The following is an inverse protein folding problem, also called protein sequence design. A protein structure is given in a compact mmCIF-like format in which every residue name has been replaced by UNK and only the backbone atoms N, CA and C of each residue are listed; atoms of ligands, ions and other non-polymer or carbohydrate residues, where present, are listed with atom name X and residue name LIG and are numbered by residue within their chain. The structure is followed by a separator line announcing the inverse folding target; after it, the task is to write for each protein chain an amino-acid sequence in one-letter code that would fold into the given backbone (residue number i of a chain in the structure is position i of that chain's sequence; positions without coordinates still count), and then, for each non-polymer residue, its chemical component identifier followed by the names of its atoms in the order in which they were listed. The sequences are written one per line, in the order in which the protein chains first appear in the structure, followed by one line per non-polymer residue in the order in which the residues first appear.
data_IF_940437666067
#
_entry.id   IF_940437666067
#
_cell.length_a   1.000
_cell.length_b   1.000
_cell.length_c   1.000
_cell.angle_alpha   90.00
_cell.angle_beta   90.00
_cell.angle_gamma   90.00
#
_symmetry.space_group_name_H-M   'P 1'
#
loop_
_entity.id
_entity.type
_entity.pdbx_description
1 polymer ?
#
# COMPACT_ATOMS: atom_id res chain seq x y z
N UNK A 1 13.12 1.87 -24.26
CA UNK A 1 11.78 1.87 -23.89
C UNK A 1 12.20 2.60 -22.24
N UNK A 2 11.59 3.96 -22.49
CA UNK A 2 11.31 4.11 -20.67
C UNK A 2 10.28 3.50 -20.45
N UNK A 3 10.44 2.85 -19.17
CA UNK A 3 9.45 2.26 -18.53
C UNK A 3 8.76 3.28 -18.01
N UNK A 4 6.64 3.27 -18.18
CA UNK A 4 6.27 4.00 -17.77
C UNK A 4 5.74 4.24 -16.73
N UNK A 5 6.63 5.10 -15.42
CA UNK A 5 5.86 5.33 -14.12
C UNK A 5 4.38 4.89 -14.12
N UNK A 6 4.38 4.35 -12.99
CA UNK A 6 2.83 3.62 -12.75
C UNK A 6 2.40 4.75 -11.34
N UNK A 7 1.15 5.49 -11.49
CA UNK A 7 0.44 5.88 -9.67
C UNK A 7 -0.47 5.06 -9.14
N UNK A 8 0.05 4.60 -7.70
CA UNK A 8 -0.09 3.95 -6.85
C UNK A 8 -0.89 4.56 -5.88
N UNK A 9 -2.22 4.74 -5.94
CA UNK A 9 -3.55 5.21 -5.26
C UNK A 9 -3.56 4.67 -3.86
N UNK A 10 -3.59 5.64 -2.80
CA UNK A 10 -4.13 5.05 -1.22
C UNK A 10 -4.71 6.31 -0.58
N UNK A 11 -5.80 5.66 0.07
CA UNK A 11 -6.78 6.62 0.82
C UNK A 11 -6.16 6.84 2.28
N UNK A 12 -6.89 7.76 3.07
CA UNK A 12 -6.54 8.48 4.48
C UNK A 12 -7.48 8.72 4.78
N UNK A 13 -8.04 8.61 5.96
CA UNK A 13 -8.91 9.17 6.68
C UNK A 13 -8.80 9.14 8.32
N UNK A 14 -9.26 10.63 8.88
CA UNK A 14 -8.95 10.37 10.29
C UNK A 14 -10.75 10.85 10.90
N UNK A 15 -10.71 9.47 11.96
CA UNK A 15 -12.38 9.65 12.45
C UNK A 15 -13.24 9.69 11.28
N UNK A 16 -13.03 9.22 10.54
CA UNK A 16 -13.81 9.22 9.21
C UNK A 16 -14.24 9.99 8.05
N UNK A 17 -13.40 11.00 9.02
CA UNK A 17 -13.05 12.04 7.62
C UNK A 17 -11.74 12.15 6.40
N UNK A 18 -12.22 13.07 5.22
CA UNK A 18 -10.38 12.64 4.72
C UNK A 18 -9.96 13.34 5.29
N UNK A 19 -8.31 12.94 5.12
CA UNK A 19 -7.18 13.87 6.01
C UNK A 19 -6.52 14.47 4.38
N UNK A 20 -6.66 15.46 4.65
CA UNK A 20 -6.13 16.32 2.95
C UNK A 20 -4.73 17.33 4.16
N UNK A 21 -3.91 17.71 3.35
CA UNK A 21 -3.39 18.17 3.17
C UNK A 21 -2.08 17.63 3.97
N UNK A 22 -1.72 16.25 4.42
CA UNK A 22 -0.94 15.30 5.09
C UNK A 22 -0.10 14.72 4.44
N UNK A 23 0.25 14.95 3.15
CA UNK A 23 1.88 14.27 2.33
C UNK A 23 3.23 14.39 2.80
N UNK A 24 3.16 15.82 3.01
CA UNK A 24 4.83 16.02 4.17
C UNK A 24 4.60 14.85 5.71
N UNK A 25 3.83 14.84 6.18
CA UNK A 25 3.54 14.17 7.08
C UNK A 25 3.89 12.43 7.12
N UNK A 26 3.38 11.94 5.68
CA UNK A 26 3.40 10.53 5.06
C UNK A 26 4.94 10.07 4.87
N UNK A 27 5.27 8.96 5.46
CA UNK A 27 6.57 7.99 4.95
C UNK A 27 6.54 6.80 4.81
N UNK A 28 7.07 5.74 3.79
CA UNK A 28 7.20 4.49 4.11
C UNK A 28 8.03 4.31 5.56
N UNK A 29 7.38 3.65 6.54
CA UNK A 29 7.76 2.49 7.75
C UNK A 29 8.63 1.65 7.02
N UNK A 30 7.96 0.92 6.54
CA UNK A 30 8.94 0.08 5.48
C UNK A 30 8.57 0.10 4.10
N UNK A 31 9.59 -0.57 3.14
CA UNK A 31 9.56 -0.68 1.80
C UNK A 31 10.53 -2.01 1.76
N UNK A 32 9.97 -3.32 1.05
CA UNK A 32 11.09 -4.32 1.00
C UNK A 32 10.84 -5.31 -0.34
N UNK A 33 11.47 -6.14 -0.80
CA UNK A 33 11.37 -7.14 -1.93
C UNK A 33 10.28 -8.57 -1.26
N UNK A 34 10.00 -9.02 -2.02
CA UNK A 34 8.88 -10.30 -1.49
C UNK A 34 9.99 -11.09 -0.52
N UNK A 35 11.00 -11.28 -0.84
CA UNK A 35 12.07 -11.77 -0.09
C UNK A 35 12.62 -11.19 1.31
N UNK A 36 12.53 -9.86 1.28
CA UNK A 36 12.95 -9.24 2.56
C UNK A 36 14.04 -7.93 2.70
N UNK A 37 14.50 -7.96 0.83
CA UNK A 37 15.59 -7.18 1.16
C UNK A 37 14.79 -5.36 1.14
N UNK A 38 15.31 -5.11 1.89
CA UNK A 38 15.08 -3.06 1.89
C UNK A 38 15.30 -2.99 0.67
N UNK A 39 14.17 -1.64 0.56
CA UNK A 39 13.74 -0.56 -0.12
C UNK A 39 13.51 0.59 0.44
N UNK A 40 13.67 0.57 1.93
CA UNK A 40 12.88 1.54 2.37
C UNK A 40 13.72 2.91 1.84
N UNK A 41 15.10 2.73 1.98
CA UNK A 41 16.09 4.28 1.81
C UNK A 41 16.31 4.52 0.12
N UNK A 42 14.73 3.92 -0.84
CA UNK A 42 15.16 4.01 -2.25
C UNK A 42 13.39 4.13 -2.70
N UNK A 43 12.30 4.83 -1.54
CA UNK A 43 11.13 5.03 -1.48
C UNK A 43 10.45 6.09 -2.16
N UNK A 44 9.59 6.00 -3.35
CA UNK A 44 8.99 6.48 -3.94
C UNK A 44 8.27 8.22 -3.28
N UNK A 45 8.37 9.39 -3.75
CA UNK A 45 7.73 10.13 -2.99
C UNK A 45 6.03 10.23 -2.74
N UNK A 46 5.75 10.59 -1.96
CA UNK A 46 4.00 10.73 -1.43
C UNK A 46 3.45 11.65 -2.22
N UNK A 47 2.60 11.87 -2.98
CA UNK A 47 1.83 13.17 -3.05
C UNK A 47 0.47 13.05 -2.92
N UNK A 48 0.07 13.88 -2.71
CA UNK A 48 -1.94 14.11 -2.51
C UNK A 48 -2.31 14.70 -4.07
N UNK A 49 -3.54 13.43 -4.08
CA UNK A 49 -4.23 14.25 -5.42
C UNK A 49 -5.65 14.62 -5.05
N UNK A 50 -6.00 14.67 -3.90
CA UNK A 50 -6.81 15.32 -3.52
C UNK A 50 -8.08 14.63 -2.34
N UNK A 51 -8.74 15.14 -1.51
CA UNK A 51 -10.32 14.70 -0.84
C UNK A 51 -9.92 13.22 -0.02
N UNK A 52 -8.28 13.45 0.34
CA UNK A 52 -8.09 12.45 1.26
C UNK A 52 -7.47 11.31 0.39
N UNK A 53 -6.97 11.52 -1.21
CA UNK A 53 -6.12 10.38 -1.54
C UNK A 53 -4.84 10.95 -2.00
N UNK A 54 -4.03 10.09 -1.75
CA UNK A 54 -3.02 10.23 -2.02
C UNK A 54 -1.91 8.56 -2.95
N UNK A 55 -0.80 9.63 -3.80
CA UNK A 55 -0.55 8.75 -4.47
C UNK A 55 1.16 8.52 -4.29
N UNK A 56 1.80 7.28 -4.70
CA UNK A 56 3.14 7.59 -5.24
C UNK A 56 3.60 6.78 -6.88
N UNK A 57 4.77 7.20 -7.18
CA UNK A 57 5.11 6.53 -8.71
C UNK A 57 6.27 5.58 -8.44
N UNK A 58 5.83 4.75 -9.50
CA UNK A 58 6.95 3.75 -9.47
C UNK A 58 7.20 3.01 -10.67
N UNK A 59 8.33 2.51 -11.34
CA UNK A 59 8.57 2.47 -12.44
C UNK A 59 9.23 0.96 -12.46
N UNK A 60 8.77 -0.20 -13.10
CA UNK A 60 9.94 -1.38 -13.23
C UNK A 60 11.04 -1.05 -13.42
N UNK A 61 11.95 -2.28 -13.20
CA UNK A 61 13.60 -1.82 -13.39
C UNK A 61 13.99 -0.85 -13.03
N UNK A 62 13.51 -0.04 -11.71
CA UNK A 62 13.81 1.24 -11.41
C UNK A 62 13.90 1.48 -10.11
N UNK A 63 14.85 1.44 -9.22
CA UNK A 63 14.67 1.61 -7.56
C UNK A 63 13.08 2.39 -7.22
N UNK A 64 12.57 1.54 -6.35
CA UNK A 64 12.91 0.45 -5.70
C UNK A 64 12.60 -0.69 -5.94
N UNK A 65 11.79 -0.40 -7.47
CA UNK A 65 11.00 -1.82 -8.44
C UNK A 65 11.61 -2.42 -9.48
N UNK A 66 13.25 -2.73 -9.19
CA UNK A 66 14.38 -3.05 -9.79
C UNK A 66 14.57 -4.51 -9.68
N UNK A 67 14.21 -5.03 -8.42
CA UNK A 67 14.55 -6.35 -7.81
C UNK A 67 13.31 -7.42 -7.56
N UNK A 68 11.99 -6.95 -8.19
CA UNK A 68 10.84 -7.59 -8.22
C UNK A 68 10.19 -7.24 -7.22
N UNK A 69 8.51 -7.50 -6.85
CA UNK A 69 7.83 -7.51 -6.37
C UNK A 69 8.01 -6.75 -4.79
N UNK A 70 7.19 -5.56 -4.49
CA UNK A 70 7.26 -4.73 -3.34
C UNK A 70 5.99 -5.08 -2.31
N UNK A 71 6.41 -5.09 -1.53
CA UNK A 71 5.91 -5.07 0.22
C UNK A 71 6.03 -4.16 1.17
N UNK A 72 5.12 -3.02 1.61
CA UNK A 72 5.69 -2.42 2.52
C UNK A 72 4.57 -1.84 3.64
N UNK A 73 4.73 -0.66 4.26
CA UNK A 73 3.99 0.32 5.39
C UNK A 73 4.14 1.32 4.90
N UNK A 74 3.23 2.31 4.60
CA UNK A 74 3.24 3.70 5.10
C UNK A 74 2.39 4.41 6.39
N UNK A 75 3.79 4.95 6.71
CA UNK A 75 3.40 5.36 8.04
C UNK A 75 2.40 7.13 7.77
N UNK A 76 1.35 7.19 7.45
CA UNK A 76 0.67 8.12 7.52
C UNK A 76 0.51 9.51 8.09
N UNK A 77 1.29 9.44 9.27
CA UNK A 77 1.07 10.19 10.65
C UNK A 77 2.58 10.28 11.48
N UNK A 78 3.90 10.18 10.36
CA UNK A 78 5.74 9.56 10.97
C UNK A 78 5.67 10.83 11.94
N UNK A 79 5.34 12.20 12.23
CA UNK A 79 5.69 12.75 13.33
C UNK A 79 4.83 12.60 14.68
N UNK A 80 3.43 12.17 14.22
CA UNK A 80 2.11 11.97 15.11
C UNK A 80 1.50 13.55 15.25
N UNK A 81 1.52 14.73 14.15
CA UNK A 81 0.95 15.49 14.35
C UNK A 81 -0.31 15.50 13.81
N UNK A 82 -1.17 14.56 13.37
CA UNK A 82 -2.52 14.68 12.72
C UNK A 82 -3.43 13.79 14.07
N UNK A 83 -2.17 12.95 14.75
CA UNK A 83 -2.99 12.21 16.01
C UNK A 83 -3.46 10.96 15.15
N UNK A 84 -3.24 10.63 14.29
CA UNK A 84 -3.73 9.34 13.97
C UNK A 84 -3.93 8.11 14.64
N UNK A 85 -5.14 7.31 14.75
CA UNK A 85 -5.15 6.21 15.54
C UNK A 85 -4.18 4.72 14.70
N UNK A 86 -4.01 4.17 15.47
CA UNK A 86 -3.28 2.90 14.71
C UNK A 86 -3.76 2.32 13.24
N UNK A 87 -4.84 2.17 13.34
CA UNK A 87 -5.45 1.35 11.85
C UNK A 87 -5.88 2.80 10.74
N UNK A 88 -5.79 3.75 10.94
CA UNK A 88 -5.57 4.77 10.53
C UNK A 88 -4.38 5.32 9.76
N UNK A 89 -3.42 5.03 10.62
CA UNK A 89 -1.98 5.49 10.23
C UNK A 89 -1.52 4.66 9.29
N UNK A 90 -1.75 3.37 9.82
CA UNK A 90 -0.49 2.18 9.05
C UNK A 90 -1.30 1.52 7.71
N UNK A 91 -0.56 2.60 6.34
CA UNK A 91 -1.15 1.76 5.58
C UNK A 91 -0.59 0.92 4.73
N UNK A 92 -1.11 -0.65 4.73
CA UNK A 92 -0.63 -1.49 3.69
C UNK A 92 -0.19 -0.92 2.36
N UNK A 93 0.78 -1.35 1.91
CA UNK A 93 1.09 -1.15 0.02
C UNK A 93 1.35 -2.58 -0.34
N UNK A 94 1.41 -3.17 -1.47
CA UNK A 94 2.11 -4.28 -2.20
C UNK A 94 1.82 -3.79 -3.78
N UNK A 95 3.15 -4.07 -4.53
CA UNK A 95 3.40 -3.36 -5.33
C UNK A 95 4.25 -4.56 -6.60
N UNK A 96 3.43 -5.30 -7.18
CA UNK A 96 3.28 -6.58 -7.73
C UNK A 96 3.35 -6.70 -9.61
N UNK A 97 4.42 -6.89 -10.16
CA UNK A 97 4.44 -6.67 -12.04
C UNK A 97 3.19 -7.68 -12.60
N UNK A 98 2.54 -8.85 -11.97
CA UNK A 98 1.44 -9.83 -12.44
C UNK A 98 0.08 -9.24 -11.78
N UNK A 99 -0.10 -8.43 -10.90
CA UNK A 99 -0.76 -7.55 -10.45
C UNK A 99 -1.16 -6.75 -11.35
N UNK A 100 -0.15 -6.05 -11.97
CA UNK A 100 -0.10 -4.62 -12.82
C UNK A 100 -0.70 -5.16 -14.35
N UNK A 101 -0.13 -6.62 -14.24
CA UNK A 101 -1.03 -6.84 -15.93
C UNK A 101 -2.06 -7.44 -15.75
N UNK A 102 -2.59 -7.73 -14.69
CA UNK A 102 -4.05 -8.38 -14.23
C UNK A 102 -4.97 -6.84 -14.21
N UNK A 103 -4.34 -5.83 -13.52
CA UNK A 103 -5.56 -4.68 -13.68
C UNK A 103 -5.53 -3.77 -15.03
N UNK A 104 -5.02 -4.54 -16.08
CA UNK A 104 -5.69 -4.57 -17.42
C UNK A 104 -6.87 -5.32 -17.83
N UNK A 105 -6.68 -6.50 -16.66
CA UNK A 105 -8.21 -7.66 -17.15
C UNK A 105 -9.22 -7.45 -15.89
N UNK A 106 -9.14 -8.25 -14.85
CA UNK A 106 -10.50 -8.89 -13.94
C UNK A 106 -10.83 -8.53 -12.69
N UNK A 107 -10.11 -7.77 -11.42
CA UNK A 107 -10.33 -8.08 -10.29
C UNK A 107 -10.65 -6.73 -9.35
N UNK A 108 -11.55 -6.86 -8.25
CA UNK A 108 -11.72 -6.08 -7.59
C UNK A 108 -11.03 -5.91 -6.23
N UNK A 109 -10.31 -4.59 -5.82
CA UNK A 109 -9.84 -4.72 -4.14
C UNK A 109 -10.91 -3.92 -3.81
N UNK A 110 -10.29 -4.41 -1.99
CA UNK A 110 -10.91 -3.69 -0.92
C UNK A 110 -10.42 -3.95 0.50
N UNK A 111 -10.43 -2.43 0.68
CA UNK A 111 -9.60 -2.31 2.06
C UNK A 111 -10.58 -1.95 2.81
N UNK A 112 -10.79 -2.64 4.66
CA UNK A 112 -11.06 -2.35 5.39
C UNK A 112 -10.78 -1.38 6.28
N UNK A 113 -11.62 -0.53 6.54
CA UNK A 113 -10.98 0.96 7.07
C UNK A 113 -11.19 0.53 8.20
N UNK A 114 -11.45 -0.25 9.24
CA UNK A 114 -11.54 -0.96 10.52
C UNK A 114 -10.06 -1.48 10.96
N UNK A 115 -9.70 -2.11 10.03
CA UNK A 115 -8.65 -2.92 10.42
C UNK A 115 -7.14 -2.36 9.40
N UNK A 116 -7.55 -1.75 8.32
CA UNK A 116 -6.29 -1.23 7.48
C UNK A 116 -6.08 -2.37 6.37
N UNK A 117 -6.77 -3.93 6.91
CA UNK A 117 -6.39 -4.67 6.18
C UNK A 117 -7.12 -4.60 4.58
N UNK A 118 -6.13 -5.13 3.56
CA UNK A 118 -6.82 -5.34 2.30
C UNK A 118 -7.31 -6.69 2.00
N UNK A 119 -8.01 -6.74 1.28
CA UNK A 119 -7.88 -8.02 0.30
C UNK A 119 -8.63 -7.79 -1.09
N UNK A 120 -8.17 -8.75 -1.82
CA UNK A 120 -8.28 -8.79 -3.30
C UNK A 120 -9.55 -10.20 -3.19
N UNK A 121 -10.61 -9.74 -4.56
CA UNK A 121 -11.26 -10.83 -4.56
C UNK A 121 -11.87 -10.76 -6.07
N UNK A 122 -12.53 -11.83 -6.27
CA UNK A 122 -12.41 -12.44 -7.79
C UNK A 122 -14.01 -11.89 -7.83
N UNK A 123 -14.38 -11.99 -9.22
CA UNK A 123 -15.78 -12.07 -9.65
C UNK A 123 -16.87 -12.47 -8.93
N UNK A 124 -16.67 -13.75 -8.15
CA UNK A 124 -17.36 -14.02 -7.68
C UNK A 124 -17.66 -13.43 -6.03
N UNK A 125 -16.71 -12.54 -5.48
CA UNK A 125 -16.91 -12.33 -4.44
C UNK A 125 -15.54 -12.68 -3.16
N UNK A 126 -15.11 -13.68 -3.88
CA UNK A 126 -14.29 -15.05 -2.72
C UNK A 126 -12.76 -14.13 -2.96
N UNK A 127 -12.46 -14.03 -1.49
CA UNK A 127 -11.14 -13.61 -1.33
C UNK A 127 -9.89 -14.62 -1.76
N UNK A 128 -9.13 -13.83 -2.79
CA UNK A 128 -8.31 -14.84 -3.22
C UNK A 128 -7.14 -14.60 -2.72
N UNK A 129 -6.86 -13.35 -2.28
CA UNK A 129 -5.62 -12.58 -1.33
C UNK A 129 -5.58 -11.88 -0.38
N UNK A 130 -5.78 -11.95 1.12
CA UNK A 130 -5.30 -11.46 1.91
C UNK A 130 -4.19 -10.81 2.54
N UNK A 131 -3.93 -9.53 3.05
CA UNK A 131 -2.96 -8.52 3.62
C UNK A 131 -3.43 -7.95 4.89
N UNK A 132 -3.18 -8.81 5.90
CA UNK A 132 -3.50 -8.52 7.25
C UNK A 132 -1.94 -7.75 8.03
N UNK A 133 -3.00 -6.54 8.56
CA UNK A 133 -1.68 -6.21 9.60
C UNK A 133 -1.98 -6.41 11.35
N UNK A 134 -1.16 -7.44 11.67
CA UNK A 134 -1.10 -7.75 12.93
C UNK A 134 -0.74 -6.76 14.05
N UNK A 135 -1.25 -6.53 15.31
CA UNK A 135 -1.50 -5.44 16.33
C UNK A 135 0.01 -5.10 17.11
N UNK A 136 0.60 -6.26 16.59
CA UNK A 136 2.11 -6.47 17.20
C UNK A 136 3.32 -6.19 16.16
N UNK A 137 2.74 -6.20 14.91
CA UNK A 137 4.47 -6.09 13.95
C UNK A 137 4.12 -5.36 13.17
N UNK A 138 4.48 -4.76 13.04
CA UNK A 138 5.32 -3.19 11.74
C UNK A 138 5.92 -3.94 10.15
N UNK A 139 4.81 -5.30 9.88
CA UNK A 139 5.39 -6.27 9.05
C UNK A 139 3.75 -6.65 8.44
N UNK A 140 3.84 -7.14 7.07
CA UNK A 140 2.67 -7.09 6.23
C UNK A 140 2.95 -9.03 5.97
N UNK A 141 2.42 -9.82 6.45
CA UNK A 141 2.33 -11.11 5.92
C UNK A 141 1.31 -11.37 5.02
N UNK A 142 1.93 -12.35 3.87
CA UNK A 142 0.98 -12.48 2.64
C UNK A 142 1.12 -14.01 3.02
N UNK A 143 -0.53 -14.27 3.48
CA UNK A 143 -0.76 -15.28 3.36
C UNK A 143 -1.73 -16.11 1.96
N UNK A 144 -1.14 -16.88 0.96
CA UNK A 144 -2.05 -17.13 -0.07
C UNK A 144 -3.16 -18.38 0.20
N UNK A 145 -3.11 -19.01 1.29
CA UNK A 145 -4.02 -19.86 1.73
C UNK A 145 -5.33 -19.64 2.52
N UNK A 146 -5.66 -18.48 2.80
CA UNK A 146 -6.72 -18.43 3.42
C UNK A 146 -8.02 -18.19 2.49
N UNK A 147 -7.86 -18.88 1.42
CA UNK A 147 -9.18 -19.43 0.15
C UNK A 147 -9.87 -20.41 0.52
N UNK A 148 -10.82 -20.63 1.68
CA UNK A 148 -11.70 -21.23 1.96
C UNK A 148 -13.01 -21.00 1.34
#
# INVERSE_FOLDING_TARGET
MANTAIEIPFYVAKDGEPLTGAAAEMNFESLKTLSGTDKSGSAPSINETGGGWYKFSIAYGTAPFDAGDLVGVIDADKDGDNKLANAERYIPVEVRLDFYSLMRLVNKMSQDKATGDMSVKDSAGDTILKLDITDSQSTMDRDPAVAS
#
